data_IF_737435696231
#
_entry.id   IF_737435696231
#
_cell.length_a   1.000
_cell.length_b   1.000
_cell.length_c   1.000
_cell.angle_alpha   90.00
_cell.angle_beta   90.00
_cell.angle_gamma   90.00
#
_symmetry.space_group_name_H-M   'P 1'
#
loop_
_entity.id
_entity.type
_entity.pdbx_description
1 polymer ?
#
# COMPACT_ATOMS: atom_id res chain seq x y z
N UNK A 1 3.08 6.70 -11.57
CA UNK A 1 2.00 6.73 -11.08
C UNK A 1 2.12 7.51 -10.36
N UNK A 2 0.56 8.27 -9.91
CA UNK A 2 0.48 8.84 -8.68
C UNK A 2 -1.35 9.21 -8.25
N UNK A 3 -1.60 8.54 -7.57
CA UNK A 3 -3.57 8.87 -6.84
C UNK A 3 -2.82 8.96 -5.86
N UNK A 4 -4.73 9.32 -5.68
CA UNK A 4 -5.09 9.62 -3.91
C UNK A 4 -6.09 7.95 -3.25
N UNK A 5 -5.80 7.49 -2.03
CA UNK A 5 -6.44 6.29 -1.56
C UNK A 5 -7.15 7.12 -0.32
N UNK A 6 -8.26 6.62 -0.70
CA UNK A 6 -9.26 6.77 0.36
C UNK A 6 -9.14 5.73 1.60
N UNK A 7 -8.44 4.91 1.51
CA UNK A 7 -8.23 4.17 2.67
C UNK A 7 -6.95 3.05 2.57
N UNK A 8 -5.71 3.45 3.46
CA UNK A 8 -4.41 3.07 3.51
C UNK A 8 -4.36 2.12 4.96
N UNK A 9 -3.73 0.82 4.99
CA UNK A 9 -3.67 0.08 6.29
C UNK A 9 -2.29 -0.37 6.19
N UNK A 10 -1.55 -0.41 6.92
CA UNK A 10 0.09 -0.70 7.50
C UNK A 10 -0.09 -1.11 8.60
N UNK A 11 0.67 -2.95 8.65
CA UNK A 11 0.95 -3.34 9.72
C UNK A 11 2.14 -4.07 10.05
N UNK A 12 2.37 -4.88 11.05
CA UNK A 12 3.55 -5.52 10.80
C UNK A 12 3.67 -7.19 10.38
N UNK A 13 4.39 -7.26 9.52
CA UNK A 13 4.39 -8.73 9.09
C UNK A 13 5.64 -8.80 8.47
N UNK A 14 6.43 -10.21 8.20
CA UNK A 14 5.34 -11.88 8.86
C UNK A 14 5.67 -11.56 10.66
N UNK A 15 4.68 -12.40 11.12
CA UNK A 15 4.69 -12.69 12.86
C UNK A 15 5.94 -12.92 13.29
N UNK A 16 6.67 -12.89 12.80
CA UNK A 16 8.23 -14.09 13.47
C UNK A 16 9.09 -13.07 13.10
N UNK A 17 9.13 -11.54 12.14
CA UNK A 17 9.77 -11.32 11.91
C UNK A 17 10.36 -9.74 13.41
N UNK A 18 11.22 -9.38 13.02
CA UNK A 18 11.16 -8.22 14.35
C UNK A 18 9.85 -7.40 14.22
N UNK A 19 9.67 -7.32 15.67
CA UNK A 19 8.37 -6.02 16.34
C UNK A 19 9.18 -4.71 15.71
N UNK A 20 7.90 -3.97 15.31
CA UNK A 20 7.56 -2.73 15.68
C UNK A 20 8.27 -2.29 16.60
N UNK A 21 8.66 -1.32 16.70
CA UNK A 21 8.81 -0.56 17.91
C UNK A 21 7.51 0.10 18.35
N UNK A 22 7.26 0.46 19.61
CA UNK A 22 5.96 1.63 20.00
C UNK A 22 5.94 2.83 19.51
N UNK A 23 6.57 3.46 19.40
CA UNK A 23 7.34 4.96 18.46
C UNK A 23 6.69 4.75 17.02
N UNK A 24 7.39 3.54 16.41
CA UNK A 24 7.15 3.55 15.20
C UNK A 24 5.90 3.19 14.88
N UNK A 25 4.80 2.38 15.46
CA UNK A 25 3.25 1.94 15.44
C UNK A 25 2.47 3.08 15.59
N UNK A 26 3.00 3.76 16.47
CA UNK A 26 2.34 4.85 16.99
C UNK A 26 2.43 5.98 15.75
N UNK A 27 3.57 6.47 15.45
CA UNK A 27 3.81 7.28 13.93
C UNK A 27 2.84 6.95 12.41
N UNK A 28 3.14 5.27 12.28
CA UNK A 28 1.99 4.67 11.49
C UNK A 28 0.60 4.83 11.83
N UNK A 29 0.12 4.73 12.81
CA UNK A 29 -1.34 4.63 13.37
C UNK A 29 -1.56 6.47 13.41
N UNK A 30 -0.81 7.18 13.58
CA UNK A 30 -1.69 8.63 13.57
C UNK A 30 -1.45 9.09 12.50
N UNK A 31 -0.50 8.82 11.23
CA UNK A 31 -0.30 9.40 9.93
C UNK A 31 -1.06 8.65 9.18
N UNK A 32 -0.76 7.02 9.34
CA UNK A 32 -1.75 6.07 7.98
C UNK A 32 -2.79 5.55 8.80
N UNK A 33 -2.84 4.40 10.04
CA UNK A 33 -3.76 3.54 9.68
C UNK A 33 -5.27 4.56 10.51
N UNK A 34 -5.34 5.34 11.35
CA UNK A 34 -6.19 6.17 11.89
C UNK A 34 -6.13 7.50 11.66
N UNK A 35 -5.48 7.97 10.03
CA UNK A 35 -5.93 9.12 9.51
C UNK A 35 -6.44 8.74 8.51
N UNK A 36 -8.14 9.05 8.67
CA UNK A 36 -9.26 9.62 7.72
C UNK A 36 -9.14 10.43 5.99
N UNK A 37 -8.20 11.18 6.30
CA UNK A 37 -7.94 11.63 4.90
C UNK A 37 -7.11 10.77 4.27
N UNK A 38 -8.02 11.11 2.66
CA UNK A 38 -6.87 10.81 1.70
C UNK A 38 -5.66 10.59 2.02
N UNK A 39 -4.61 10.11 1.15
CA UNK A 39 -3.02 9.87 1.00
C UNK A 39 -2.82 9.68 -0.12
N UNK A 40 -1.90 10.42 -0.88
CA UNK A 40 -1.05 10.44 -2.34
C UNK A 40 -0.16 9.48 -2.06
N UNK A 41 -0.12 8.37 -2.92
CA UNK A 41 0.29 7.20 -3.18
C UNK A 41 0.89 7.36 -4.31
N UNK A 42 2.69 7.13 -4.64
CA UNK A 42 3.14 7.29 -5.69
C UNK A 42 4.14 5.86 -5.95
N UNK A 43 3.43 5.22 -6.88
CA UNK A 43 4.07 4.12 -7.41
C UNK A 43 5.50 4.26 -8.42
N UNK A 44 5.97 4.03 -7.81
CA UNK A 44 7.59 4.12 -8.74
C UNK A 44 7.73 3.14 -9.34
N UNK A 45 9.37 2.63 -9.61
CA UNK A 45 9.74 2.05 -11.00
C UNK A 45 10.13 0.40 -9.54
N UNK A 46 10.28 0.80 -8.26
CA UNK A 46 10.87 -0.28 -7.42
C UNK A 46 10.58 -0.41 -5.90
N UNK A 47 9.34 0.89 -5.84
CA UNK A 47 9.33 1.29 -4.82
C UNK A 47 7.53 2.24 -4.54
N UNK A 48 7.03 2.08 -3.60
CA UNK A 48 5.73 2.96 -3.24
C UNK A 48 5.81 3.86 -2.51
N UNK A 49 5.52 5.02 -2.15
CA UNK A 49 5.27 6.24 -1.25
C UNK A 49 3.90 6.41 -0.87
N UNK A 50 3.60 6.35 0.66
CA UNK A 50 2.57 6.73 0.87
C UNK A 50 2.29 8.12 1.98
N UNK A 51 2.66 9.12 1.31
CA UNK A 51 2.79 10.18 1.90
C UNK A 51 4.27 10.21 1.78
N UNK A 52 5.42 10.85 2.79
CA UNK A 52 6.11 10.77 3.29
C UNK A 52 7.53 9.24 3.79
N UNK A 53 6.13 8.13 3.70
CA UNK A 53 6.33 6.99 3.62
C UNK A 53 7.20 5.97 2.94
N UNK A 54 8.50 5.80 2.55
CA UNK A 54 8.94 4.99 1.45
C UNK A 54 9.11 3.19 1.52
N UNK A 55 8.14 2.72 0.79
CA UNK A 55 8.47 1.45 1.15
C UNK A 55 9.25 0.51 -0.49
N UNK A 56 10.07 -0.24 -0.01
CA UNK A 56 11.04 -0.75 -1.03
C UNK A 56 11.18 -2.69 -1.05
N UNK A 57 11.46 -3.15 -1.60
CA UNK A 57 11.51 -4.56 -1.70
C UNK A 57 10.63 -4.99 -1.66
N UNK A 58 9.64 -4.82 -2.74
CA UNK A 58 8.28 -5.19 -2.51
C UNK A 58 8.12 -6.62 -3.04
N UNK A 59 7.23 -7.39 -2.33
CA UNK A 59 7.04 -8.48 -2.73
C UNK A 59 5.65 -8.49 -2.53
N UNK A 60 4.95 -10.65 -2.86
CA UNK A 60 3.59 -10.70 -3.02
C UNK A 60 2.61 -9.54 -2.91
N UNK A 61 2.79 -8.97 -4.40
CA UNK A 61 2.10 -7.66 -4.92
C UNK A 61 0.64 -8.70 -5.09
N UNK A 62 -0.66 -8.23 -4.89
CA UNK A 62 -1.91 -8.75 -4.92
C UNK A 62 -2.68 -7.48 -5.32
N UNK A 63 -3.39 -7.44 -6.19
CA UNK A 63 -4.40 -6.16 -6.66
C UNK A 63 -6.02 -6.95 -6.61
N UNK A 64 -7.18 -6.87 -5.88
CA UNK A 64 -7.87 -6.98 -5.85
C UNK A 64 -9.06 -5.85 -6.39
N UNK A 65 -10.56 -6.53 -6.90
CA UNK A 65 -11.85 -5.40 -6.96
C UNK A 65 -12.99 -5.95 -7.21
N UNK A 66 -13.29 -5.64 -5.42
CA UNK A 66 -14.84 -5.46 -5.22
C UNK A 66 -15.97 -4.71 -6.15
N UNK A 67 -16.24 -5.66 -7.32
CA UNK A 67 -17.15 -4.92 -8.22
C UNK A 67 -17.67 -4.09 -7.74
N UNK A 68 -18.65 -4.61 -6.67
CA UNK A 68 -20.09 -4.24 -5.80
C UNK A 68 -19.54 -2.54 -5.73
N UNK A 69 -18.36 -2.27 -4.81
CA UNK A 69 -18.04 -1.60 -4.07
C UNK A 69 -17.32 -0.31 -5.24
N UNK A 70 -17.27 -0.51 -6.17
CA UNK A 70 -16.17 0.26 -6.84
C UNK A 70 -15.22 0.72 -6.43
N UNK A 71 -14.10 -0.19 -6.06
CA UNK A 71 -13.20 -0.15 -5.20
C UNK A 71 -12.10 -0.78 -6.21
N UNK A 72 -10.71 -0.40 -6.16
CA UNK A 72 -9.32 -1.42 -6.55
C UNK A 72 -8.89 -1.28 -5.08
N UNK A 73 -8.24 -2.21 -4.84
CA UNK A 73 -7.52 -2.61 -3.47
C UNK A 73 -5.77 -3.51 -3.81
N UNK A 74 -4.90 -2.40 -3.89
CA UNK A 74 -3.31 -2.91 -3.68
C UNK A 74 -2.91 -3.71 -2.45
N UNK A 75 -2.73 -4.73 -2.26
CA UNK A 75 -2.08 -5.45 -1.34
C UNK A 75 -0.50 -5.78 -1.17
N UNK A 76 0.41 -5.19 -0.54
CA UNK A 76 1.59 -5.96 -0.75
C UNK A 76 2.45 -6.33 0.31
N UNK A 77 3.60 -7.23 0.35
CA UNK A 77 4.84 -7.00 1.27
C UNK A 77 6.14 -5.98 1.12
N UNK A 78 6.24 -5.56 1.62
CA UNK A 78 7.90 -4.78 1.57
C UNK A 78 8.39 -3.97 2.79
N UNK A 79 10.13 -3.61 2.63
CA UNK A 79 10.59 -3.56 3.51
C UNK A 79 10.22 -1.69 3.70
N UNK A 80 10.37 -1.77 5.53
CA UNK A 80 10.15 0.19 5.39
C UNK A 80 10.69 -0.17 6.17
N UNK A 81 11.82 1.05 6.35
CA UNK A 81 13.09 1.36 7.25
C UNK A 81 13.97 0.33 7.58
N UNK A 82 13.81 -0.59 8.78
CA UNK A 82 14.90 -1.63 9.02
C UNK A 82 13.37 -2.66 9.45
N UNK A 83 12.43 -2.60 9.02
CA UNK A 83 11.57 -3.39 9.70
C UNK A 83 10.67 -3.83 8.28
N UNK A 84 9.78 -4.83 7.93
CA UNK A 84 9.01 -5.19 7.15
C UNK A 84 7.60 -5.16 7.67
N UNK A 85 6.23 -4.49 6.23
CA UNK A 85 5.65 -4.41 6.23
C UNK A 85 4.13 -5.30 5.48
N UNK A 86 3.06 -5.41 5.78
CA UNK A 86 1.92 -5.98 5.07
C UNK A 86 1.42 -4.53 4.63
N UNK A 87 0.75 -3.89 3.76
CA UNK A 87 0.35 -2.51 3.13
C UNK A 87 -1.34 -3.07 2.24
N UNK A 88 -1.82 -2.44 2.42
CA UNK A 88 -3.40 -2.28 1.72
C UNK A 88 -3.70 -1.23 1.58
N UNK A 89 -3.48 -0.62 0.81
CA UNK A 89 -4.43 0.31 0.02
C UNK A 89 -5.45 0.15 -0.84
N UNK A 90 -6.72 1.11 -0.57
CA UNK A 90 -7.95 1.52 -1.55
C UNK A 90 -8.14 2.12 -2.06
N UNK A 91 -8.51 2.17 -3.35
CA UNK A 91 -8.99 3.60 -4.14
C UNK A 91 -10.29 2.98 -4.44
N UNK A 92 -11.11 4.32 -3.98
CA UNK A 92 -12.51 4.45 -4.74
C UNK A 92 -12.86 4.87 -5.69
N UNK A 93 -13.46 4.61 -6.98
CA UNK A 93 -13.58 5.68 -8.05
C UNK A 93 -14.78 4.59 -8.86
N UNK A 94 -15.47 5.69 -9.17
CA UNK A 94 -16.02 5.41 -10.54
C UNK A 94 -15.36 4.84 -12.03
N UNK A 95 -14.32 4.87 -12.23
CA UNK A 95 -13.05 4.72 -12.92
C UNK A 95 -12.18 3.24 -12.16
N UNK A 96 -12.37 2.67 -11.55
CA UNK A 96 -11.68 1.78 -10.43
C UNK A 96 -11.75 1.08 -11.47
N UNK A 97 -11.95 0.57 -12.67
CA UNK A 97 -11.06 -0.42 -13.59
C UNK A 97 -10.04 0.32 -14.26
N UNK A 98 -9.90 1.53 -14.69
CA UNK A 98 -8.60 2.24 -15.36
C UNK A 98 -7.59 2.23 -14.01
N UNK A 99 -7.95 1.99 -12.48
CA UNK A 99 -7.11 2.10 -11.48
C UNK A 99 -6.44 0.87 -11.94
N UNK A 100 -7.31 -0.20 -11.86
CA UNK A 100 -6.94 -1.58 -12.05
C UNK A 100 -6.08 -2.49 -12.64
N UNK A 101 -6.60 -1.59 -13.87
CA UNK A 101 -5.49 -1.49 -15.28
C UNK A 101 -4.29 -1.06 -15.24
N UNK A 102 -4.20 0.12 -14.47
CA UNK A 102 -2.75 0.45 -14.29
C UNK A 102 -1.77 -0.07 -13.77
N UNK A 103 -2.50 -0.23 -12.54
CA UNK A 103 -1.84 -1.10 -11.01
C UNK A 103 -1.21 -2.46 -11.59
N UNK A 104 -2.20 -3.18 -12.73
CA UNK A 104 -1.76 -4.48 -13.00
C UNK A 104 -0.87 -4.54 -14.32
N UNK A 105 -0.43 -3.49 -15.03
CA UNK A 105 0.33 -3.03 -16.14
C UNK A 105 1.46 -2.80 -15.14
N UNK A 106 1.60 -1.73 -13.76
CA UNK A 106 2.51 -1.75 -12.90
C UNK A 106 3.34 -3.30 -12.45
N UNK A 107 2.60 -4.20 -11.90
CA UNK A 107 2.97 -5.34 -10.93
C UNK A 107 3.08 -6.13 -11.99
N UNK A 108 2.72 -6.34 -13.20
CA UNK A 108 3.95 -7.11 -14.16
C UNK A 108 5.53 -6.87 -14.40
N UNK A 109 5.65 -6.05 -14.37
CA UNK A 109 7.18 -5.31 -14.39
C UNK A 109 8.04 -6.12 -13.29
N UNK A 110 7.27 -6.64 -12.08
CA UNK A 110 7.95 -7.65 -10.63
C UNK A 110 7.66 -8.90 -11.53
N UNK A 111 8.93 -9.62 -11.19
CA UNK A 111 9.35 -11.31 -11.19
C UNK A 111 7.85 -11.44 -10.62
N UNK A 112 7.54 -13.12 -10.92
CA UNK A 112 6.26 -13.43 -10.51
C UNK A 112 6.90 -14.23 -8.72
#
# INVERSE_FOLDING_TARGET
MCYFADKVHVHHWPKDSPTWSESLQQKLNISINKNSQKKEIIFGSNDIHIENFQFTSLQKIGISVPFFKKECTIIFEAQFEHVFAHVHITFKSDTFLDIFNQLTSWKNKFPK
#
